data_IF_514857486389
#
_entry.id   IF_514857486389
#
_cell.length_a   1.000
_cell.length_b   1.000
_cell.length_c   1.000
_cell.angle_alpha   90.00
_cell.angle_beta   90.00
_cell.angle_gamma   90.00
#
_symmetry.space_group_name_H-M   'P 1'
#
loop_
_entity.id
_entity.type
_entity.pdbx_description
1 polymer ?
#
# COMPACT_ATOMS: atom_id res chain seq x y z
N UNK A 1 18.60 29.45 -20.61
CA UNK A 1 18.43 29.52 -19.34
C UNK A 1 16.86 28.83 -19.33
N UNK A 2 16.90 27.63 -19.10
CA UNK A 2 15.76 27.35 -19.10
C UNK A 2 15.60 26.84 -17.58
N UNK A 3 14.15 27.66 -17.51
CA UNK A 3 13.13 27.66 -15.87
C UNK A 3 12.80 26.07 -16.02
N UNK A 4 13.75 25.37 -15.70
CA UNK A 4 12.81 23.77 -15.66
C UNK A 4 12.37 24.12 -14.21
N UNK A 5 10.87 24.33 -14.30
CA UNK A 5 10.17 24.09 -12.85
C UNK A 5 10.30 22.71 -12.38
N UNK A 6 10.96 22.83 -11.15
CA UNK A 6 11.66 21.33 -10.49
C UNK A 6 10.49 20.79 -9.43
N UNK A 7 9.76 19.91 -10.28
CA UNK A 7 8.99 19.23 -9.35
C UNK A 7 10.00 18.50 -8.17
N UNK A 8 10.44 18.41 -7.35
CA UNK A 8 11.05 17.64 -6.63
C UNK A 8 10.41 15.93 -6.29
N UNK A 9 10.60 15.27 -7.42
CA UNK A 9 10.63 13.69 -7.36
C UNK A 9 11.05 13.17 -6.31
N UNK A 10 10.67 13.39 -5.28
CA UNK A 10 11.10 13.54 -3.62
C UNK A 10 11.20 11.71 -2.98
N UNK A 11 10.10 11.15 -3.42
CA UNK A 11 10.19 9.68 -2.68
C UNK A 11 10.88 9.15 -3.77
N UNK A 12 11.11 9.11 -4.78
CA UNK A 12 12.23 8.25 -5.77
C UNK A 12 13.28 8.26 -5.58
N UNK A 13 14.10 9.71 -5.50
CA UNK A 13 14.96 10.12 -4.86
C UNK A 13 15.65 9.22 -3.44
N UNK A 14 14.78 9.54 -2.50
CA UNK A 14 14.93 8.67 -1.01
C UNK A 14 14.65 7.52 -1.34
N UNK A 15 14.15 7.03 -2.33
CA UNK A 15 14.56 5.44 -2.29
C UNK A 15 15.80 5.09 -2.77
N UNK A 16 16.40 5.58 -3.91
CA UNK A 16 17.38 5.65 -4.93
C UNK A 16 18.83 5.82 -3.94
N UNK A 17 18.26 6.57 -3.06
CA UNK A 17 19.73 6.82 -2.28
C UNK A 17 19.79 6.32 -0.99
N UNK A 18 18.90 7.32 0.21
CA UNK A 18 18.39 7.35 1.50
C UNK A 18 18.28 5.83 1.83
N UNK A 19 17.51 5.40 1.25
CA UNK A 19 16.59 3.66 1.54
C UNK A 19 17.49 2.72 1.31
N UNK A 20 18.49 2.80 0.33
CA UNK A 20 19.49 2.22 -0.13
C UNK A 20 20.49 1.64 0.97
N UNK A 21 21.00 3.31 1.41
CA UNK A 21 21.85 3.13 2.07
C UNK A 21 22.02 2.68 3.64
N UNK A 22 20.65 3.41 4.07
CA UNK A 22 20.07 2.46 5.58
C UNK A 22 20.04 1.46 5.85
N UNK A 23 19.53 0.95 4.54
CA UNK A 23 19.30 -0.86 4.66
C UNK A 23 20.82 -1.40 4.52
N UNK A 24 21.74 -1.17 3.80
CA UNK A 24 22.93 -2.06 3.07
C UNK A 24 22.41 -2.19 1.99
N UNK A 25 22.27 -2.03 1.06
CA UNK A 25 21.42 -2.28 0.02
C UNK A 25 22.60 -2.03 -1.52
N UNK A 26 23.28 -3.25 -2.41
CA UNK A 26 24.00 -2.58 -2.81
C UNK A 26 23.05 -1.68 -4.16
N UNK A 27 23.48 -0.73 -5.01
CA UNK A 27 23.07 0.12 -5.73
C UNK A 27 22.67 -0.10 -7.09
N UNK A 28 23.93 -0.97 -7.65
CA UNK A 28 24.00 -2.24 -8.23
C UNK A 28 22.74 -2.34 -8.97
N UNK A 29 22.25 -2.19 -10.12
CA UNK A 29 21.01 -2.28 -10.46
C UNK A 29 19.71 -2.35 -10.17
N UNK A 30 19.59 -1.57 -8.88
CA UNK A 30 18.34 -0.59 -8.90
C UNK A 30 18.25 0.71 -8.90
N UNK A 31 17.04 0.82 -10.30
CA UNK A 31 16.22 2.18 -10.04
C UNK A 31 14.84 1.76 -9.69
N UNK A 32 14.43 3.11 -9.50
CA UNK A 32 13.20 3.67 -9.42
C UNK A 32 12.45 4.24 -10.48
N UNK A 33 11.63 3.83 -11.19
CA UNK A 33 10.78 4.30 -12.53
C UNK A 33 9.22 4.80 -11.60
N UNK A 34 9.31 5.71 -11.34
CA UNK A 34 7.52 6.28 -11.05
C UNK A 34 6.91 6.45 -12.30
N UNK A 35 5.87 6.29 -12.23
CA UNK A 35 4.86 7.05 -13.09
C UNK A 35 4.27 8.45 -12.75
N UNK A 36 4.46 9.35 -13.39
CA UNK A 36 3.77 10.44 -12.75
C UNK A 36 2.78 10.66 -13.70
N UNK A 37 1.18 10.91 -13.33
CA UNK A 37 0.09 11.45 -13.39
C UNK A 37 -0.86 12.71 -13.10
N UNK A 38 -1.02 13.54 -13.88
CA UNK A 38 -2.47 14.60 -13.49
C UNK A 38 -3.79 14.17 -13.61
N UNK A 39 -4.04 12.80 -14.06
CA UNK A 39 -5.43 12.63 -14.37
C UNK A 39 -6.16 12.28 -13.12
N UNK A 40 -7.21 12.92 -13.35
CA UNK A 40 -8.65 13.37 -12.24
C UNK A 40 -9.33 12.01 -12.00
N UNK A 41 -9.72 11.03 -12.64
CA UNK A 41 -9.74 9.63 -12.41
C UNK A 41 -9.64 9.01 -12.95
N UNK A 42 -9.12 7.92 -12.77
CA UNK A 42 -8.30 6.63 -12.95
C UNK A 42 -7.94 5.83 -12.00
N UNK A 43 -8.09 4.13 -12.71
CA UNK A 43 -7.49 2.75 -12.22
C UNK A 43 -5.90 2.87 -11.75
N UNK A 44 -5.84 2.32 -10.78
CA UNK A 44 -4.44 1.11 -10.29
C UNK A 44 -4.70 0.10 -10.55
N UNK A 45 -3.58 -0.54 -11.41
CA UNK A 45 -3.53 -2.15 -11.22
C UNK A 45 -2.04 -2.70 -10.73
N UNK A 46 -2.23 -3.69 -9.80
CA UNK A 46 -1.08 -4.12 -9.82
C UNK A 46 -0.45 -5.18 -10.86
N UNK A 47 0.48 -4.16 -11.75
CA UNK A 47 0.90 -4.45 -13.10
C UNK A 47 1.76 -4.09 -12.56
N UNK A 48 3.51 -4.69 -13.58
CA UNK A 48 4.37 -3.83 -13.90
C UNK A 48 5.03 -3.61 -15.23
N UNK A 49 5.23 -2.65 -16.14
CA UNK A 49 4.81 -1.04 -15.73
C UNK A 49 3.61 -0.82 -15.30
N UNK A 50 4.22 -0.11 -13.86
CA UNK A 50 2.55 0.73 -13.87
C UNK A 50 1.66 1.30 -14.92
N UNK A 51 0.75 0.97 -15.27
CA UNK A 51 -0.44 1.69 -16.11
C UNK A 51 -1.33 2.37 -15.34
N UNK A 52 -1.78 3.76 -15.89
CA UNK A 52 -2.97 4.75 -15.66
C UNK A 52 -4.24 4.27 -16.31
N UNK A 53 -5.14 3.36 -15.99
CA UNK A 53 -6.31 2.46 -16.60
C UNK A 53 -7.26 3.68 -16.44
N UNK A 54 -8.85 3.88 -17.32
CA UNK A 54 -9.79 4.33 -17.42
C UNK A 54 -10.58 3.64 -16.09
N UNK A 55 -11.56 4.23 -15.00
CA UNK A 55 -12.38 3.40 -13.94
C UNK A 55 -13.08 2.79 -14.75
N UNK A 56 -12.79 1.27 -13.84
CA UNK A 56 -13.58 0.33 -13.47
C UNK A 56 -12.53 -0.98 -14.44
N UNK A 57 -11.24 -0.28 -14.66
CA UNK A 57 -10.45 -1.31 -15.34
C UNK A 57 -9.57 -1.90 -14.35
N UNK A 58 -9.33 -1.33 -13.03
CA UNK A 58 -8.19 -1.72 -12.12
C UNK A 58 -8.35 -2.48 -11.17
N UNK A 59 -7.89 -2.33 -10.15
CA UNK A 59 -7.84 -2.82 -8.98
C UNK A 59 -8.39 -2.18 -7.52
N UNK A 60 -8.23 -0.39 -8.30
CA UNK A 60 -8.05 0.42 -6.73
C UNK A 60 -8.41 2.06 -7.94
N UNK A 61 -9.50 2.78 -7.65
CA UNK A 61 -10.49 3.67 -8.71
C UNK A 61 -9.88 4.91 -7.53
N UNK A 62 -9.37 6.11 -7.87
CA UNK A 62 -8.78 7.09 -7.39
C UNK A 62 -9.23 8.14 -8.19
N UNK A 63 -10.01 9.27 -7.58
CA UNK A 63 -10.22 10.38 -7.68
C UNK A 63 -9.25 11.32 -7.26
N UNK A 64 -8.59 12.34 -8.07
CA UNK A 64 -7.56 12.90 -7.96
C UNK A 64 -7.80 14.90 -8.22
N UNK A 65 -8.35 15.44 -7.00
CA UNK A 65 -8.04 17.33 -7.26
C UNK A 65 -7.03 17.60 -6.99
N UNK A 66 -5.41 17.12 -6.36
CA UNK A 66 -4.44 17.79 -5.64
C UNK A 66 -3.32 17.75 -7.10
N UNK A 67 -3.76 17.60 -8.11
CA UNK A 67 -2.56 17.65 -9.20
C UNK A 67 -1.59 16.87 -9.86
N UNK A 68 -0.50 16.64 -10.05
CA UNK A 68 0.51 15.58 -10.21
C UNK A 68 0.85 14.96 -9.12
N UNK A 69 0.77 13.81 -9.40
CA UNK A 69 0.95 12.29 -8.77
C UNK A 69 2.06 11.75 -8.74
N UNK A 70 3.07 11.26 -7.85
CA UNK A 70 3.88 10.59 -8.02
C UNK A 70 3.60 9.63 -7.76
N UNK A 71 3.74 7.59 -8.71
CA UNK A 71 2.87 6.95 -8.38
C UNK A 71 4.92 5.60 -8.22
N UNK A 72 4.90 5.49 -7.36
CA UNK A 72 6.15 3.90 -7.36
C UNK A 72 5.56 2.66 -7.05
N UNK A 73 6.10 2.01 -7.94
CA UNK A 73 5.53 0.60 -7.67
C UNK A 73 6.61 -0.16 -6.50
N UNK A 74 6.49 -0.33 -5.34
CA UNK A 74 6.95 -0.41 -4.07
C UNK A 74 8.07 -1.60 -4.08
N UNK A 75 7.02 -2.77 -4.26
CA UNK A 75 7.27 -4.22 -4.22
C UNK A 75 8.30 -4.27 -5.09
N UNK A 76 8.48 -3.69 -6.47
CA UNK A 76 9.17 -4.24 -7.40
C UNK A 76 10.52 -3.71 -7.30
N UNK A 77 10.31 -2.43 -6.71
CA UNK A 77 11.43 -1.35 -6.07
C UNK A 77 12.35 -2.21 -4.88
N UNK A 78 11.85 -3.00 -3.92
CA UNK A 78 12.33 -3.93 -3.03
C UNK A 78 12.65 -5.01 -3.87
N UNK A 79 12.32 -5.82 -4.62
CA UNK A 79 12.69 -6.89 -5.33
C UNK A 79 13.74 -7.10 -6.19
N UNK A 80 14.46 -5.47 -6.50
CA UNK A 80 15.56 -5.37 -6.86
C UNK A 80 16.50 -5.24 -6.40
N UNK A 81 15.90 -5.28 -5.19
CA UNK A 81 17.10 -5.05 -3.91
C UNK A 81 17.50 -5.95 -3.70
N UNK A 82 19.27 -6.68 -4.07
CA UNK A 82 19.71 -7.54 -3.77
C UNK A 82 20.78 -7.42 -2.01
N UNK A 83 19.68 -8.29 -1.53
CA UNK A 83 20.08 -8.30 -0.18
C UNK A 83 20.89 -9.73 0.80
N UNK A 84 21.50 -9.47 2.24
CA UNK A 84 21.83 -10.16 2.89
C UNK A 84 20.51 -11.55 3.26
N UNK A 85 20.06 -12.20 2.72
CA UNK A 85 18.77 -13.22 2.90
C UNK A 85 17.85 -13.08 4.84
N UNK A 86 18.93 -12.45 5.66
CA UNK A 86 18.02 -12.36 6.87
C UNK A 86 17.19 -10.76 6.91
N UNK A 87 17.47 -10.28 5.72
CA UNK A 87 16.21 -9.12 5.64
C UNK A 87 15.19 -9.16 4.53
N UNK A 88 15.35 -10.21 3.71
CA UNK A 88 14.63 -10.41 2.59
C UNK A 88 13.54 -11.50 3.28
N UNK A 89 13.63 -12.29 4.33
CA UNK A 89 12.50 -13.90 5.24
C UNK A 89 11.91 -13.08 5.73
N UNK A 90 10.65 -13.58 4.88
CA UNK A 90 9.43 -13.53 5.34
C UNK A 90 8.98 -11.66 5.36
N UNK A 91 9.28 -11.11 4.91
CA UNK A 91 8.90 -9.06 4.69
C UNK A 91 8.14 -9.18 3.66
N UNK A 92 6.77 -9.84 3.35
CA UNK A 92 5.89 -8.86 2.78
C UNK A 92 5.95 -7.14 2.40
N UNK A 93 5.95 -6.56 0.80
CA UNK A 93 5.76 -5.44 1.16
C UNK A 93 4.58 -5.01 0.31
N UNK A 94 4.07 -3.74 1.12
CA UNK A 94 2.91 -2.99 -0.39
C UNK A 94 3.36 -3.19 -1.75
N UNK A 95 2.13 -2.70 -2.79
CA UNK A 95 2.46 -2.95 -4.06
C UNK A 95 2.52 -1.39 -4.39
N UNK A 96 2.09 -0.41 -3.66
CA UNK A 96 2.52 1.12 -4.09
C UNK A 96 2.99 2.08 -2.85
N UNK A 97 3.18 3.03 -3.48
CA UNK A 97 3.20 3.80 -3.00
C UNK A 97 2.96 5.58 -3.71
N UNK A 98 2.32 6.12 -3.18
CA UNK A 98 1.63 7.56 -4.06
C UNK A 98 1.95 8.52 -3.14
N UNK A 99 2.33 9.33 -4.20
CA UNK A 99 2.10 10.92 -3.12
C UNK A 99 2.07 12.49 -4.13
N UNK A 100 1.56 13.05 -3.82
CA UNK A 100 1.22 14.25 -4.35
C UNK A 100 2.28 15.02 -4.66
N UNK A 101 2.78 15.12 -5.43
CA UNK A 101 4.04 16.50 -5.62
C UNK A 101 3.86 17.50 -5.63
N UNK A 102 2.70 18.55 -6.10
CA UNK A 102 2.57 19.65 -6.61
C UNK A 102 2.31 20.34 -4.92
N UNK A 103 1.89 19.03 -3.95
CA UNK A 103 1.12 20.00 -2.49
C UNK A 103 1.66 18.56 -1.72
N UNK A 104 2.05 18.76 -0.64
CA UNK A 104 2.74 17.69 0.75
C UNK A 104 1.23 17.28 1.30
N UNK A 105 0.00 17.04 0.43
CA UNK A 105 -1.03 16.84 1.31
C UNK A 105 -1.80 15.79 0.72
N UNK A 106 -1.27 14.47 0.57
CA UNK A 106 -1.66 13.21 0.81
C UNK A 106 0.00 12.00 0.49
N UNK A 107 -0.36 11.44 1.13
CA UNK A 107 0.87 9.92 0.76
C UNK A 107 0.07 9.15 0.92
N UNK A 108 -0.33 7.97 -0.06
CA UNK A 108 -0.69 6.51 0.37
C UNK A 108 0.29 5.61 0.20
N UNK A 109 0.47 4.10 1.00
CA UNK A 109 1.02 3.20 1.31
C UNK A 109 -0.45 2.53 0.67
N UNK A 110 0.36 1.58 -0.52
CA UNK A 110 -1.22 0.67 -1.15
C UNK A 110 -1.00 -0.55 -1.17
N UNK A 111 -2.04 -1.33 -0.62
CA UNK A 111 -1.97 -3.01 -1.20
C UNK A 111 -3.20 -2.88 -1.65
N UNK A 112 -3.26 -3.90 -2.89
CA UNK A 112 -4.23 -4.57 -3.75
C UNK A 112 -4.07 -5.96 -3.14
N UNK A 113 -5.63 -6.38 -3.23
CA UNK A 113 -5.72 -8.04 -3.15
C UNK A 113 -6.78 -8.57 -4.08
N UNK A 114 -6.55 -9.60 -3.94
CA UNK A 114 -8.29 -10.65 -4.29
C UNK A 114 -8.56 -11.68 -3.85
N UNK A 115 -9.77 -11.93 -3.18
CA UNK A 115 -10.01 -13.31 -2.57
C UNK A 115 -11.22 -13.76 -3.15
N UNK A 116 -11.13 -15.29 -3.57
CA UNK A 116 -12.19 -16.21 -3.97
C UNK A 116 -12.90 -16.55 -2.31
N UNK A 117 -14.09 -15.80 -2.15
CA UNK A 117 -14.86 -16.79 -1.38
C UNK A 117 -14.77 -16.41 0.13
N UNK A 118 -13.73 -16.40 0.69
CA UNK A 118 -13.35 -16.54 2.59
C UNK A 118 -12.37 -15.72 2.61
N UNK A 119 -12.85 -14.23 2.71
CA UNK A 119 -11.77 -13.75 3.52
C UNK A 119 -11.29 -14.12 5.24
N UNK A 120 -12.03 -15.24 5.40
CA UNK A 120 -12.24 -15.25 6.79
C UNK A 120 -11.51 -16.30 7.42
N UNK A 121 -10.70 -16.80 7.34
CA UNK A 121 -9.61 -17.32 8.25
C UNK A 121 -8.96 -16.26 9.01
N UNK A 122 -9.28 -16.44 10.38
CA UNK A 122 -8.94 -15.80 11.75
C UNK A 122 -8.56 -16.26 12.59
N UNK A 123 -7.07 -16.89 11.77
CA UNK A 123 -6.48 -17.09 12.96
C UNK A 123 -5.25 -15.99 13.22
N UNK A 124 -5.09 -15.51 14.51
CA UNK A 124 -4.20 -15.27 14.87
C UNK A 124 -2.39 -15.12 14.47
N UNK A 125 -2.15 -14.32 14.31
CA UNK A 125 -0.39 -14.12 14.03
C UNK A 125 0.35 -15.08 14.82
N UNK A 126 0.73 -16.00 14.32
CA UNK A 126 1.59 -16.79 14.86
C UNK A 126 3.33 -16.21 14.66
N UNK A 127 4.06 -16.74 15.63
CA UNK A 127 5.66 -16.37 15.44
C UNK A 127 6.53 -17.95 14.62
N UNK A 128 6.75 -18.03 13.88
CA UNK A 128 7.12 -19.55 13.41
C UNK A 128 8.42 -19.68 13.95
N UNK A 129 8.37 -20.94 14.83
CA UNK A 129 9.62 -20.95 15.85
C UNK A 129 10.60 -21.37 15.26
N UNK A 130 10.53 -22.00 13.71
CA UNK A 130 11.83 -22.25 13.18
C UNK A 130 12.82 -21.14 12.35
N UNK A 131 12.59 -19.79 12.21
CA UNK A 131 13.21 -18.92 12.07
C UNK A 131 12.41 -17.67 11.91
N UNK A 132 11.58 -17.36 13.26
CA UNK A 132 10.94 -16.15 13.88
C UNK A 132 10.26 -15.51 12.67
N UNK A 133 10.03 -15.88 11.74
CA UNK A 133 8.77 -15.59 11.02
C UNK A 133 7.68 -15.07 11.16
N UNK A 134 6.61 -13.80 11.73
CA UNK A 134 5.56 -14.14 11.51
C UNK A 134 5.03 -14.33 10.54
N UNK A 135 4.06 -15.40 10.56
CA UNK A 135 2.65 -16.19 10.01
C UNK A 135 1.49 -15.87 10.11
N UNK A 136 0.66 -15.50 9.23
CA UNK A 136 -0.76 -14.44 9.23
C UNK A 136 -1.65 -16.09 8.73
N UNK A 137 -2.00 -17.12 9.62
CA UNK A 137 -2.95 -17.96 9.31
C UNK A 137 -4.51 -17.44 9.19
N UNK A 138 -4.69 -16.02 9.61
CA UNK A 138 -5.81 -15.70 9.88
C UNK A 138 -6.33 -14.97 8.34
N UNK A 139 -5.78 -14.95 6.86
CA UNK A 139 -5.89 -14.78 5.90
C UNK A 139 -5.66 -13.34 5.36
N UNK A 140 -5.94 -13.05 3.82
CA UNK A 140 -5.38 -12.00 3.22
C UNK A 140 -5.72 -10.69 4.10
N UNK A 141 -6.32 -10.26 4.80
CA UNK A 141 -6.64 -8.98 5.45
C UNK A 141 -5.53 -8.83 6.31
N UNK A 142 -5.57 -9.58 7.09
CA UNK A 142 -4.32 -9.70 8.07
C UNK A 142 -3.06 -9.52 7.52
N UNK A 143 -3.01 -10.66 6.31
CA UNK A 143 -1.46 -10.18 5.83
C UNK A 143 -1.23 -9.05 4.88
N UNK A 144 -2.04 -8.10 4.36
CA UNK A 144 -1.91 -7.48 3.87
C UNK A 144 -1.91 -5.92 4.53
N UNK A 145 -2.73 -5.70 5.84
CA UNK A 145 -2.44 -5.02 7.11
C UNK A 145 -1.13 -5.07 7.56
N UNK A 146 -0.30 -6.02 8.40
CA UNK A 146 0.70 -6.83 7.90
C UNK A 146 2.10 -5.88 6.72
N UNK A 147 2.22 -6.20 5.40
CA UNK A 147 2.36 -5.57 4.45
C UNK A 147 2.43 -4.56 4.59
N UNK A 148 1.47 -3.32 4.76
CA UNK A 148 1.66 -1.81 5.17
C UNK A 148 1.96 -1.64 6.05
N UNK A 149 1.71 -2.78 7.08
CA UNK A 149 2.91 -1.95 8.40
C UNK A 149 4.22 -1.96 8.77
N UNK A 150 4.80 -3.43 7.41
CA UNK A 150 6.34 -4.20 7.59
C UNK A 150 6.67 -2.74 6.53
N UNK A 151 5.96 -2.31 5.37
CA UNK A 151 6.55 -1.52 4.40
C UNK A 151 6.83 -0.19 4.55
N UNK A 152 5.64 0.33 5.81
CA UNK A 152 5.97 1.35 6.31
C UNK A 152 7.09 2.16 7.57
N UNK A 153 6.75 0.68 8.28
CA UNK A 153 7.93 0.55 9.32
C UNK A 153 9.49 0.82 8.58
N UNK A 154 9.62 0.09 7.27
CA UNK A 154 11.02 0.05 6.66
C UNK A 154 11.07 1.87 6.18
N UNK A 155 10.31 2.06 5.49
CA UNK A 155 10.45 3.42 5.21
C UNK A 155 10.80 4.75 6.42
N UNK A 156 9.94 4.68 7.34
CA UNK A 156 9.71 5.37 8.71
C UNK A 156 11.35 4.92 9.30
N UNK A 157 12.19 4.27 9.42
CA UNK A 157 13.47 3.50 9.68
C UNK A 157 14.31 4.49 9.06
N UNK A 158 14.11 5.49 7.64
CA UNK A 158 14.56 6.30 6.99
C UNK A 158 14.49 7.53 7.34
N UNK A 159 15.89 8.37 8.05
CA UNK A 159 15.19 9.58 8.38
C UNK A 159 14.74 10.65 7.43
N UNK A 160 15.38 10.77 6.79
CA UNK A 160 14.88 11.35 5.24
C UNK A 160 13.60 11.26 4.86
N UNK A 161 13.42 10.20 4.66
CA UNK A 161 11.75 9.70 4.13
C UNK A 161 10.79 9.79 5.52
N UNK A 162 11.23 9.64 6.53
CA UNK A 162 10.07 9.96 7.62
C UNK A 162 9.92 11.34 8.08
N UNK A 163 10.59 12.28 7.71
CA UNK A 163 10.65 13.78 7.60
C UNK A 163 9.90 14.04 6.80
N UNK A 164 9.96 13.47 5.41
CA UNK A 164 9.20 13.91 4.51
C UNK A 164 7.65 13.26 4.13
N UNK A 165 7.68 11.86 4.76
CA UNK A 165 5.96 11.44 4.99
C UNK A 165 5.56 12.10 6.01
N UNK A 166 5.85 12.90 7.24
CA UNK A 166 5.29 13.42 8.07
C UNK A 166 5.13 14.90 7.95
N UNK A 167 5.67 15.46 6.51
CA UNK A 167 5.17 16.45 5.88
C UNK A 167 3.75 16.45 5.19
N UNK A 168 3.56 15.39 4.65
CA UNK A 168 2.12 15.22 4.62
C UNK A 168 1.02 15.62 5.40
N UNK A 169 -0.37 16.18 4.85
CA UNK A 169 -0.92 15.94 5.88
C UNK A 169 -2.17 15.12 6.28
N UNK A 170 -2.45 13.88 4.92
CA UNK A 170 -3.18 12.93 5.06
C UNK A 170 -2.05 11.77 4.81
N UNK A 171 -2.14 11.28 5.48
CA UNK A 171 -1.14 9.93 5.32
C UNK A 171 -1.95 8.56 5.73
N UNK A 172 -2.05 7.45 4.96
CA UNK A 172 -3.01 6.52 5.09
C UNK A 172 -1.71 5.32 4.08
N UNK A 173 -2.16 4.33 4.65
CA UNK A 173 -2.25 3.22 4.78
C UNK A 173 -4.02 2.34 4.26
N UNK A 174 -3.75 2.29 2.64
CA UNK A 174 -4.87 1.80 2.15
C UNK A 174 -5.16 0.26 1.69
N UNK A 175 -5.68 -0.71 1.94
CA UNK A 175 -6.05 -1.52 1.34
C UNK A 175 -6.90 -1.86 0.21
N UNK A 176 -7.26 -2.18 -0.89
CA UNK A 176 -8.34 -1.88 -1.84
C UNK A 176 -8.13 -4.03 -2.07
N UNK A 177 -9.32 -4.05 -2.06
CA UNK A 177 -9.80 -5.44 -1.94
C UNK A 177 -11.00 -5.92 -2.98
N UNK A 178 -11.06 -6.69 -3.80
CA UNK A 178 -11.63 -7.65 -4.50
C UNK A 178 -12.11 -8.97 -4.30
N UNK A 179 -13.54 -8.77 -3.49
CA UNK A 179 -14.28 -10.30 -3.57
C UNK A 179 -15.08 -10.77 -4.65
N UNK A 180 -14.53 -12.16 -4.65
CA UNK A 180 -14.51 -12.32 -5.86
C UNK A 180 -15.80 -13.83 -5.41
N UNK A 181 -16.71 -13.52 -5.89
CA UNK A 181 -17.75 -14.95 -4.99
C UNK A 181 -17.81 -16.31 -5.35
N UNK A 182 -17.69 -16.88 -5.16
CA UNK A 182 -17.94 -18.57 -5.54
C UNK A 182 -18.80 -18.92 -6.18
N UNK A 183 -18.88 -19.21 -7.72
CA UNK A 183 -19.65 -19.23 -8.83
C UNK A 183 -21.02 -20.12 -8.43
N UNK A 184 -20.95 -20.56 -7.40
CA UNK A 184 -21.93 -21.88 -7.03
C UNK A 184 -22.38 -21.37 -5.55
N UNK A 185 -22.14 -20.56 -4.66
CA UNK A 185 -21.97 -20.83 -3.10
C UNK A 185 -22.32 -19.44 -2.90
N UNK A 186 -23.70 -19.34 -1.72
CA UNK A 186 -23.92 -17.70 -1.43
C UNK A 186 -22.95 -17.78 -0.13
N UNK A 187 -22.37 -16.56 -0.06
CA UNK A 187 -21.09 -16.09 0.83
C UNK A 187 -22.06 -16.40 2.58
N UNK A 188 -21.51 -17.15 3.36
CA UNK A 188 -22.31 -18.15 4.65
C UNK A 188 -21.20 -17.48 5.58
N UNK A 189 -21.65 -16.61 6.02
CA UNK A 189 -20.46 -15.59 7.16
C UNK A 189 -20.82 -16.22 8.42
N UNK A 190 -19.86 -17.14 9.09
CA UNK A 190 -20.29 -17.73 10.34
C UNK A 190 -21.01 -16.47 11.54
N UNK A 191 -21.27 -16.62 12.39
CA UNK A 191 -21.89 -15.62 13.44
C UNK A 191 -20.95 -14.73 14.36
N UNK A 192 -19.72 -15.05 14.18
CA UNK A 192 -18.67 -13.84 15.06
C UNK A 192 -18.51 -12.72 14.10
N UNK A 193 -18.62 -12.94 12.92
CA UNK A 193 -18.40 -11.80 12.05
C UNK A 193 -19.24 -10.82 11.64
N UNK A 194 -20.34 -10.47 12.76
CA UNK A 194 -21.49 -9.27 12.69
C UNK A 194 -20.61 -8.39 13.07
N UNK A 195 -19.32 -8.17 13.77
CA UNK A 195 -18.55 -7.03 13.84
C UNK A 195 -17.96 -6.79 12.23
N UNK A 196 -17.34 -7.59 12.11
CA UNK A 196 -16.78 -7.44 10.36
C UNK A 196 -18.07 -7.45 9.46
N UNK A 197 -19.26 -7.61 9.39
CA UNK A 197 -19.86 -7.04 8.67
C UNK A 197 -20.11 -5.81 8.72
N UNK A 198 -20.47 -5.29 10.01
CA UNK A 198 -20.12 -3.83 10.50
C UNK A 198 -19.18 -3.29 10.01
N UNK A 199 -17.37 -3.38 9.53
CA UNK A 199 -16.97 -3.12 9.27
C UNK A 199 -16.37 -3.07 7.82
N UNK A 200 -17.07 -4.10 7.04
CA UNK A 200 -17.06 -4.72 5.63
C UNK A 200 -18.28 -3.43 5.03
N UNK A 201 -19.63 -3.45 5.81
CA UNK A 201 -20.44 -2.35 4.96
C UNK A 201 -20.07 -0.95 5.59
N UNK A 202 -19.18 -0.43 5.75
CA UNK A 202 -18.60 0.86 5.65
C UNK A 202 -17.36 0.34 4.40
N UNK A 203 -16.71 -0.31 4.51
CA UNK A 203 -15.70 -0.02 3.20
C UNK A 203 -16.23 -0.20 2.17
N UNK A 204 -17.51 -0.99 1.99
CA UNK A 204 -18.63 -0.70 0.30
C UNK A 204 -18.80 1.13 0.53
N UNK A 205 -18.10 2.09 0.33
CA UNK A 205 -18.36 3.37 -0.08
C UNK A 205 -17.27 3.77 -0.13
N UNK A 206 -17.37 4.95 -1.15
CA UNK A 206 -16.33 6.01 -1.01
C UNK A 206 -15.79 6.17 -0.07
N UNK A 207 -14.20 6.28 -0.22
CA UNK A 207 -13.17 6.46 0.81
C UNK A 207 -12.53 5.14 1.62
N UNK A 208 -13.49 4.02 1.84
CA UNK A 208 -14.08 3.01 2.19
C UNK A 208 -14.03 3.46 4.06
N UNK A 209 -13.56 2.15 4.57
CA UNK A 209 -13.64 2.29 5.74
C UNK A 209 -11.85 2.27 6.84
N UNK A 210 -12.30 3.72 7.95
CA UNK A 210 -11.16 3.87 8.72
C UNK A 210 -11.29 2.62 9.59
N UNK A 211 -10.11 1.74 9.78
CA UNK A 211 -10.25 0.44 10.81
C UNK A 211 -8.92 0.73 11.75
N UNK A 212 -9.45 0.47 13.04
CA UNK A 212 -8.20 0.44 14.00
C UNK A 212 -6.93 -0.13 13.64
N UNK A 213 -5.58 0.03 13.65
CA UNK A 213 -4.31 -0.30 13.43
C UNK A 213 -3.25 0.06 14.45
N UNK A 214 -3.58 -0.28 15.75
CA UNK A 214 -2.37 0.38 16.39
C UNK A 214 -0.91 0.53 16.48
N UNK A 215 -0.15 -0.11 15.17
CA UNK A 215 0.83 -0.51 15.03
C UNK A 215 1.21 0.31 13.29
N UNK A 216 0.19 1.25 12.81
CA UNK A 216 0.13 1.94 11.53
C UNK A 216 0.16 3.22 11.84
N UNK A 217 -0.94 3.19 13.32
CA UNK A 217 -1.73 4.41 13.67
C UNK A 217 -0.11 5.07 14.62
N UNK A 218 0.86 4.02 15.09
CA UNK A 218 1.60 4.77 16.02
C UNK A 218 2.94 4.90 15.18
N UNK A 219 3.22 4.84 13.85
CA UNK A 219 4.15 5.38 12.87
C UNK A 219 3.39 7.45 12.13
N UNK A 220 1.81 7.30 12.86
CA UNK A 220 1.22 8.71 12.25
C UNK A 220 0.11 8.19 11.24
N UNK A 221 -0.27 7.24 10.73
CA UNK A 221 -1.02 6.54 9.54
C UNK A 221 -2.28 6.57 10.01
N UNK A 222 -3.29 6.91 9.37
CA UNK A 222 -4.57 6.22 9.22
C UNK A 222 -4.28 4.86 8.08
N UNK A 223 -4.95 3.94 9.05
CA UNK A 223 -5.50 2.74 8.25
C UNK A 223 -6.84 1.91 7.41
N UNK A 224 -6.88 2.42 6.22
CA UNK A 224 -8.16 1.97 5.41
C UNK A 224 -7.90 1.32 4.44
N UNK A 225 -9.69 0.47 4.51
CA UNK A 225 -9.74 -0.73 3.69
C UNK A 225 -10.77 -0.03 2.65
N UNK A 226 -10.94 -0.18 1.25
CA UNK A 226 -11.88 -0.22 0.45
C UNK A 226 -11.90 -0.98 -0.95
N UNK A 227 -13.35 -1.53 -1.00
CA UNK A 227 -13.58 -2.81 -2.06
C UNK A 227 -13.54 -1.54 -3.60
N UNK A 228 -13.13 -2.55 -4.21
CA UNK A 228 -12.42 -2.11 -5.55
C UNK A 228 -13.49 -1.76 -6.40
N UNK A 229 -14.86 -1.71 -6.22
CA UNK A 229 -15.97 -1.13 -6.70
C UNK A 229 -16.36 0.75 -6.59
N UNK A 230 -15.51 1.10 -5.39
CA UNK A 230 -15.72 2.34 -4.36
C UNK A 230 -13.96 3.05 -4.93
N UNK A 231 -14.50 4.28 -4.93
CA UNK A 231 -13.67 5.46 -5.34
C UNK A 231 -12.90 6.10 -4.01
N UNK A 232 -11.59 6.14 -4.29
CA UNK A 232 -11.11 6.85 -3.31
C UNK A 232 -10.15 8.10 -3.75
N UNK A 233 -11.00 9.05 -3.02
CA UNK A 233 -10.41 10.55 -2.92
C UNK A 233 -8.72 11.21 -2.33
N UNK A 234 -8.65 11.92 -3.27
CA UNK A 234 -7.23 12.08 -2.59
C UNK A 234 -7.44 13.83 -2.61
#
# INVERSE_FOLDING_TARGET
>A
MSNMNGYEIVMKELLEKDYIVRHNISSRGVTVVPEITGAVDFDLKDDFPIKILPLGMGQLSIHNEKGNLEIIHYENFVNQCKRPASFLRGRSKCDFILTCIDNHETVLLIEMTSALGSVTNLKKAIIRETDGATVFPGGKFEKCEYQLYSSLKDLMDVHSISVSMNAYSKRVCLMAYKIEPYKDTPIVYPRPYSKYLQIESRATSDNGAIIPCPLIEALGFEYRRIEHSYVFSI
#
